data_IF_125969634359
#
_entry.id   IF_125969634359
#
_cell.length_a   1.000
_cell.length_b   1.000
_cell.length_c   1.000
_cell.angle_alpha   90.00
_cell.angle_beta   90.00
_cell.angle_gamma   90.00
#
_symmetry.space_group_name_H-M   'P 1'
#
loop_
_entity.id
_entity.type
_entity.pdbx_description
1 polymer ?
#
# COMPACT_ATOMS: atom_id res chain seq x y z
N UNK A 1 13.69 16.75 -16.89
CA UNK A 1 14.39 15.29 -15.97
C UNK A 1 13.35 14.71 -15.23
N UNK A 2 12.51 13.42 -16.18
CA UNK A 2 12.04 12.88 -15.38
C UNK A 2 12.03 11.57 -15.17
N UNK A 3 13.00 11.03 -14.81
CA UNK A 3 13.24 9.91 -14.57
C UNK A 3 12.51 9.17 -13.83
N UNK A 4 10.82 8.49 -14.31
CA UNK A 4 10.10 7.68 -13.81
C UNK A 4 10.67 5.86 -13.68
N UNK A 5 11.75 5.98 -12.48
CA UNK A 5 12.48 5.01 -12.16
C UNK A 5 11.56 4.67 -10.79
N UNK A 6 10.66 3.78 -10.51
CA UNK A 6 10.39 3.25 -9.24
C UNK A 6 11.62 3.03 -8.79
N UNK A 7 12.42 3.84 -7.94
CA UNK A 7 13.36 3.74 -7.16
C UNK A 7 13.22 3.94 -5.62
N UNK A 8 13.05 2.78 -5.29
CA UNK A 8 13.42 2.54 -3.94
C UNK A 8 14.15 3.17 -2.68
N UNK A 9 13.28 3.85 -2.18
CA UNK A 9 13.75 4.84 -1.02
C UNK A 9 13.95 4.19 -0.01
N UNK A 10 15.12 4.74 0.78
CA UNK A 10 15.88 4.75 2.11
C UNK A 10 15.17 5.09 3.08
N UNK A 11 15.38 4.66 4.67
CA UNK A 11 14.35 5.25 5.69
C UNK A 11 14.96 6.76 6.15
N UNK A 12 16.32 6.84 5.57
CA UNK A 12 16.89 8.48 5.85
C UNK A 12 16.18 9.51 4.63
N UNK A 13 16.10 8.59 3.73
CA UNK A 13 15.43 9.88 2.15
C UNK A 13 13.98 10.29 2.18
N UNK A 14 13.23 8.93 2.83
CA UNK A 14 11.95 9.31 3.28
C UNK A 14 11.56 10.21 4.35
N UNK A 15 12.63 9.64 5.64
CA UNK A 15 12.64 11.01 6.67
C UNK A 15 12.64 12.15 6.26
N UNK A 16 13.25 12.60 5.17
CA UNK A 16 13.67 14.21 4.65
C UNK A 16 12.56 14.51 4.05
N UNK A 17 11.89 13.79 3.04
CA UNK A 17 10.57 14.27 2.19
C UNK A 17 9.56 14.66 3.25
N UNK A 18 9.66 13.62 4.16
CA UNK A 18 8.61 14.03 5.05
C UNK A 18 9.11 15.01 6.25
N UNK A 19 10.37 15.19 6.33
CA UNK A 19 10.59 16.35 7.44
C UNK A 19 10.40 15.69 8.90
N UNK A 20 10.56 14.47 9.04
CA UNK A 20 10.29 13.75 10.32
C UNK A 20 11.78 13.11 10.65
N UNK A 21 11.94 12.89 11.68
CA UNK A 21 13.23 11.89 12.32
C UNK A 21 13.46 11.15 11.42
N UNK A 22 14.34 10.29 11.81
CA UNK A 22 14.63 9.05 10.88
C UNK A 22 14.36 7.74 12.04
N UNK A 23 14.43 8.16 13.42
CA UNK A 23 13.64 7.25 14.71
C UNK A 23 12.38 6.96 14.56
N UNK A 24 11.65 8.23 14.43
CA UNK A 24 10.51 8.20 13.76
C UNK A 24 9.37 7.67 13.21
N UNK A 25 10.08 7.59 11.91
CA UNK A 25 9.95 6.81 10.77
C UNK A 25 9.84 4.96 10.78
N UNK A 26 11.38 4.82 11.29
CA UNK A 26 11.29 3.44 12.14
C UNK A 26 9.85 2.91 12.93
N UNK A 27 9.76 4.16 14.42
CA UNK A 27 8.82 3.95 14.93
C UNK A 27 7.66 3.13 13.99
N UNK A 28 7.33 3.72 12.97
CA UNK A 28 6.17 3.99 12.15
C UNK A 28 6.30 2.92 11.56
N UNK A 29 6.99 2.17 11.10
CA UNK A 29 7.40 1.50 9.98
C UNK A 29 7.19 -0.14 11.17
N UNK A 30 7.69 -0.24 12.24
CA UNK A 30 7.69 -1.38 13.40
C UNK A 30 5.75 -0.99 13.18
N UNK A 31 5.46 -0.44 13.88
CA UNK A 31 4.22 -0.59 14.16
C UNK A 31 2.86 -1.01 13.06
N UNK A 32 4.01 -0.63 11.88
CA UNK A 32 2.88 -0.79 10.52
C UNK A 32 3.37 -2.47 10.23
N UNK A 33 4.34 -2.90 10.58
CA UNK A 33 4.79 -4.21 10.73
C UNK A 33 4.00 -5.39 11.44
N UNK A 34 3.94 -4.83 12.56
CA UNK A 34 2.66 -5.27 13.98
C UNK A 34 1.53 -5.26 13.54
N UNK A 35 0.81 -4.52 12.57
CA UNK A 35 -0.25 -4.36 12.30
C UNK A 35 -0.61 -5.31 10.88
N UNK A 36 0.50 -5.77 10.33
CA UNK A 36 0.61 -6.96 9.54
C UNK A 36 0.77 -6.34 8.33
N UNK A 37 1.22 -5.36 7.80
CA UNK A 37 2.33 -4.44 6.64
C UNK A 37 3.51 -5.04 6.15
N UNK A 38 3.76 -5.48 5.59
CA UNK A 38 4.97 -5.87 5.09
C UNK A 38 5.62 -5.19 4.26
N UNK A 39 7.04 -4.39 4.79
CA UNK A 39 7.87 -3.83 3.64
C UNK A 39 8.65 -4.46 3.10
N UNK A 40 9.19 -3.88 1.74
CA UNK A 40 10.10 -5.18 0.52
C UNK A 40 11.34 -4.54 1.67
N UNK A 41 12.22 -5.73 1.73
CA UNK A 41 13.66 -5.69 1.19
C UNK A 41 14.18 -5.99 0.56
N UNK A 42 15.24 -5.59 0.16
CA UNK A 42 16.82 -5.74 -0.31
C UNK A 42 17.48 -6.96 -0.11
N UNK A 43 18.27 -7.64 -1.18
CA UNK A 43 19.45 -8.99 -0.68
C UNK A 43 20.34 -8.41 0.06
N UNK A 44 19.80 -7.47 0.82
CA UNK A 44 20.81 -6.92 2.07
C UNK A 44 20.17 -6.80 3.26
N UNK A 45 18.77 -7.26 3.41
CA UNK A 45 17.68 -7.26 4.40
C UNK A 45 17.59 -5.75 4.52
N UNK A 46 17.87 -4.91 3.97
CA UNK A 46 17.40 -3.34 4.50
C UNK A 46 16.07 -3.30 4.12
N UNK A 47 15.38 -2.43 4.82
CA UNK A 47 13.96 -2.07 4.40
C UNK A 47 14.28 -1.24 3.02
N UNK A 48 13.08 -1.44 1.83
CA UNK A 48 12.85 -0.01 0.43
C UNK A 48 11.55 0.28 0.85
N UNK A 49 11.31 1.32 0.26
CA UNK A 49 9.95 1.96 0.16
C UNK A 49 9.87 2.56 -0.54
N UNK A 50 9.03 2.29 -1.09
CA UNK A 50 7.99 2.60 -2.53
C UNK A 50 7.52 4.31 -2.48
N UNK A 51 6.92 4.53 -3.45
CA UNK A 51 5.75 5.97 -3.84
C UNK A 51 4.94 5.59 -2.47
N UNK A 52 4.11 4.35 -2.85
CA UNK A 52 2.93 4.14 -2.23
C UNK A 52 3.35 3.87 -0.47
N UNK A 53 4.60 3.71 0.09
CA UNK A 53 4.83 3.61 1.69
C UNK A 53 4.91 5.18 1.43
N UNK A 54 5.50 6.00 1.03
CA UNK A 54 6.00 7.52 1.19
C UNK A 54 4.11 8.03 1.27
N UNK A 55 3.43 7.41 0.17
CA UNK A 55 2.42 8.44 0.45
C UNK A 55 1.25 7.94 2.02
N UNK A 56 1.72 6.67 2.36
CA UNK A 56 0.80 5.95 3.12
C UNK A 56 1.60 6.63 4.42
N UNK A 57 2.72 6.81 4.97
CA UNK A 57 3.52 7.75 5.72
C UNK A 57 3.22 9.18 5.79
N UNK A 58 2.93 10.01 4.42
CA UNK A 58 2.42 11.00 4.42
C UNK A 58 1.12 11.69 5.08
N UNK A 59 0.72 10.34 5.07
CA UNK A 59 -1.47 10.57 5.41
C UNK A 59 -1.26 9.95 6.78
N UNK A 60 -0.71 8.94 7.46
CA UNK A 60 -0.32 8.73 8.96
C UNK A 60 -0.04 9.93 9.11
N UNK A 61 0.89 10.99 8.66
CA UNK A 61 1.59 12.23 9.62
C UNK A 61 0.29 13.33 9.58
N UNK A 62 0.06 13.17 8.61
CA UNK A 62 -1.68 14.26 8.69
C UNK A 62 -3.10 13.64 9.35
N UNK A 63 -3.44 12.03 9.68
CA UNK A 63 -4.27 11.81 10.62
C UNK A 63 -3.28 11.88 12.21
N UNK A 64 -2.02 11.47 12.57
CA UNK A 64 -1.26 11.77 13.71
C UNK A 64 -1.63 13.46 14.30
N UNK A 65 -1.64 14.34 13.20
CA UNK A 65 -2.18 16.14 13.38
C UNK A 65 -3.03 16.32 13.58
N UNK A 66 -4.22 15.33 12.89
CA UNK A 66 -5.67 15.72 13.17
C UNK A 66 -6.29 14.99 14.53
N UNK A 67 -5.42 13.37 14.30
CA UNK A 67 -6.12 12.94 15.81
C UNK A 67 -5.24 12.97 17.25
N UNK A 68 -5.87 12.84 18.60
CA UNK A 68 -5.34 12.95 19.38
C UNK A 68 -4.40 11.96 19.86
N UNK A 69 -4.49 10.43 19.67
CA UNK A 69 -4.09 9.55 19.68
C UNK A 69 -2.87 8.69 18.42
N UNK A 70 -2.02 8.89 18.59
CA UNK A 70 -0.85 8.71 17.42
C UNK A 70 -1.30 6.74 17.09
N UNK A 71 -1.75 5.77 18.21
CA UNK A 71 -1.77 4.65 17.76
C UNK A 71 -3.29 4.13 16.90
N UNK A 72 -4.21 5.21 17.41
CA UNK A 72 -5.11 5.23 16.83
C UNK A 72 -5.32 6.05 14.88
N UNK A 73 -4.08 6.94 14.94
CA UNK A 73 -3.92 6.47 13.29
C UNK A 73 -3.18 5.98 12.72
N UNK A 74 -2.16 5.23 13.50
CA UNK A 74 -1.33 4.10 12.81
C UNK A 74 -2.79 2.95 12.53
N UNK A 75 -3.14 2.29 13.01
CA UNK A 75 -4.36 1.33 13.11
C UNK A 75 -5.17 1.67 11.98
N UNK A 76 -5.26 3.12 11.73
CA UNK A 76 -6.34 3.42 10.66
C UNK A 76 -5.53 3.65 9.60
N UNK A 77 -4.57 4.04 9.49
CA UNK A 77 -4.09 4.07 7.95
C UNK A 77 -3.41 2.71 7.74
N UNK A 78 -3.32 1.62 8.74
CA UNK A 78 -3.08 0.44 8.60
C UNK A 78 -3.74 -0.44 7.68
N UNK A 79 -5.07 -0.04 8.36
CA UNK A 79 -6.46 -0.52 7.70
C UNK A 79 -6.52 0.01 6.69
N UNK A 80 -6.46 0.93 6.46
CA UNK A 80 -6.93 1.67 4.74
C UNK A 80 -5.91 0.95 4.19
N UNK A 81 -4.64 1.09 4.13
CA UNK A 81 -3.73 0.47 3.17
C UNK A 81 -3.63 -1.09 2.68
N UNK A 82 -3.98 -1.77 4.17
CA UNK A 82 -4.49 -3.22 3.99
C UNK A 82 -5.60 -3.48 2.98
N UNK A 83 -6.56 -2.23 3.51
CA UNK A 83 -7.96 -3.70 2.25
C UNK A 83 -7.62 -2.73 1.23
N UNK A 84 -6.65 -1.64 0.75
CA UNK A 84 -6.34 -1.10 -0.49
C UNK A 84 -5.38 -2.46 -1.86
N UNK A 85 -4.67 -3.00 -0.96
CA UNK A 85 -4.01 -4.11 -1.40
C UNK A 85 -4.65 -4.94 -1.42
N UNK A 86 -5.89 -5.45 -0.80
CA UNK A 86 -6.39 -6.67 -0.91
C UNK A 86 -7.48 -5.97 -2.12
N UNK A 87 -8.09 -4.99 -2.12
CA UNK A 87 -8.71 -4.38 -3.57
C UNK A 87 -8.35 -4.07 -4.76
N UNK A 88 -7.04 -3.87 -4.47
CA UNK A 88 -6.56 -3.73 -5.85
C UNK A 88 -6.07 -5.21 -6.08
N UNK A 89 -5.24 -5.85 -5.23
CA UNK A 89 -5.59 -7.78 -5.49
C UNK A 89 -6.84 -8.26 -5.98
N UNK A 90 -7.82 -8.30 -5.70
CA UNK A 90 -9.21 -8.40 -6.01
C UNK A 90 -10.00 -7.64 -7.12
N UNK A 91 -9.51 -6.56 -7.58
CA UNK A 91 -9.81 -6.19 -9.15
C UNK A 91 -8.66 -6.81 -10.18
N UNK A 92 -7.51 -7.44 -9.71
CA UNK A 92 -6.52 -7.69 -10.80
C UNK A 92 -7.49 -9.22 -10.97
N UNK A 93 -7.81 -9.70 -10.50
CA UNK A 93 -9.02 -11.06 -10.55
C UNK A 93 -10.25 -10.64 -11.32
N UNK A 94 -10.37 -10.03 -11.58
CA UNK A 94 -11.70 -9.16 -12.69
C UNK A 94 -11.55 -9.53 -14.37
N UNK A 95 -10.05 -9.41 -14.62
CA UNK A 95 -9.73 -9.54 -15.73
C UNK A 95 -9.34 -10.95 -16.14
N UNK A 96 -10.63 -11.96 -16.00
CA UNK A 96 -10.62 -13.15 -16.11
C UNK A 96 -11.79 -13.03 -16.41
N UNK A 97 -12.10 -12.63 -17.43
CA UNK A 97 -13.13 -13.18 -18.30
C UNK A 97 -13.91 -14.73 -17.76
N UNK A 98 -15.08 -14.57 -17.10
CA UNK A 98 -15.98 -15.79 -17.13
C UNK A 98 -17.04 -15.53 -18.13
N UNK A 99 -17.68 -15.87 -19.45
CA UNK A 99 -18.19 -17.09 -19.48
C UNK A 99 -19.21 -16.75 -20.55
N UNK A 100 -18.54 -17.22 -21.77
CA UNK A 100 -18.99 -17.15 -23.35
C UNK A 100 -19.42 -18.79 -23.12
N UNK A 101 -20.37 -19.22 -22.09
CA UNK A 101 -21.26 -20.25 -22.27
C UNK A 101 -21.93 -20.20 -23.44
N UNK A 102 -21.57 -21.47 -24.49
CA UNK A 102 -22.69 -22.02 -25.54
C UNK A 102 -23.03 -22.88 -25.48
N UNK A 103 -24.68 -22.58 -24.78
CA UNK A 103 -25.29 -23.18 -24.90
C UNK A 103 -26.45 -23.26 -26.13
N UNK A 104 -26.53 -23.58 -27.23
CA UNK A 104 -27.31 -24.11 -27.86
C UNK A 104 -28.90 -24.18 -27.64
N UNK A 105 -29.89 -23.66 -27.90
CA UNK A 105 -31.16 -23.99 -28.26
C UNK A 105 -31.80 -23.05 -29.07
N UNK A 106 -31.24 -22.91 -30.51
CA UNK A 106 -32.54 -22.94 -31.75
C UNK A 106 -33.37 -23.97 -31.82
N UNK A 107 -34.49 -24.16 -31.23
CA UNK A 107 -35.60 -24.74 -31.45
C UNK A 107 -36.25 -23.67 -31.95
N UNK A 108 -36.79 -23.18 -33.02
CA UNK A 108 -38.07 -22.53 -33.31
C UNK A 108 -38.17 -22.19 -34.85
N UNK A 109 -38.21 -22.88 -35.54
CA UNK A 109 -38.34 -22.83 -37.17
C UNK A 109 -40.01 -23.55 -37.70
N UNK A 110 -41.14 -23.06 -37.97
CA UNK A 110 -42.02 -23.29 -38.31
C UNK A 110 -42.30 -23.87 -39.16
#
# INVERSE_FOLDING_TARGET
MNDSNNYGFFAKEVALKLDIKPSTLRQWALALEEEGYEFQRNDKDQRIYYDRDISMFFELKKLIEKKRSRQDAIKAVAKMYRDRENAEKTLSVIDEKPDHIYIFNSSMVY
#
